data_IF_708327179512
#
_entry.id   IF_708327179512
#
_cell.length_a   1.000
_cell.length_b   1.000
_cell.length_c   1.000
_cell.angle_alpha   90.00
_cell.angle_beta   90.00
_cell.angle_gamma   90.00
#
_symmetry.space_group_name_H-M   'P 1'
#
loop_
_entity.id
_entity.type
_entity.pdbx_description
1 polymer ?
#
# COMPACT_ATOMS: atom_id res chain seq x y z
N UNK A 1 -31.27 44.20 -19.42
CA UNK A 1 -29.82 43.90 -19.60
C UNK A 1 -29.39 42.65 -19.62
N UNK A 2 -29.31 42.54 -21.08
CA UNK A 2 -28.63 40.77 -21.43
C UNK A 2 -27.23 40.92 -20.56
N UNK A 3 -26.79 40.47 -19.79
CA UNK A 3 -25.51 39.78 -19.68
C UNK A 3 -25.11 39.11 -20.49
N UNK A 4 -23.74 39.07 -21.59
CA UNK A 4 -23.66 38.29 -22.25
C UNK A 4 -22.78 37.01 -21.67
N UNK A 5 -23.71 35.85 -21.70
CA UNK A 5 -23.37 34.69 -21.42
C UNK A 5 -21.71 33.86 -21.20
N UNK A 6 -21.94 34.29 -22.84
CA UNK A 6 -20.36 33.61 -23.71
C UNK A 6 -19.44 34.57 -22.91
N UNK A 7 -19.31 36.09 -22.58
CA UNK A 7 -18.16 36.35 -21.71
C UNK A 7 -17.87 35.84 -20.87
N UNK A 8 -18.71 35.45 -19.91
CA UNK A 8 -18.94 34.59 -18.92
C UNK A 8 -18.24 33.43 -18.59
N UNK A 9 -19.14 32.49 -19.47
CA UNK A 9 -17.87 31.20 -20.14
C UNK A 9 -16.37 31.36 -20.20
N UNK A 10 -16.06 32.52 -21.03
CA UNK A 10 -14.74 33.00 -21.70
C UNK A 10 -13.81 33.20 -20.45
N UNK A 11 -14.50 34.20 -19.68
CA UNK A 11 -13.57 34.47 -18.32
C UNK A 11 -13.22 33.06 -17.45
N UNK A 12 -14.40 32.32 -17.40
CA UNK A 12 -14.10 31.12 -16.73
C UNK A 12 -12.97 29.89 -17.24
N UNK A 13 -13.20 29.90 -18.48
CA UNK A 13 -12.30 29.29 -19.18
C UNK A 13 -10.54 29.66 -19.03
N UNK A 14 -10.58 31.16 -19.21
CA UNK A 14 -9.55 31.80 -19.24
C UNK A 14 -8.98 31.31 -17.87
N UNK A 15 -9.13 31.63 -16.45
CA UNK A 15 -9.37 31.07 -15.31
C UNK A 15 -8.78 29.54 -14.96
N UNK A 16 -9.66 28.55 -15.49
CA UNK A 16 -9.04 27.28 -16.01
C UNK A 16 -8.26 27.54 -16.62
N UNK A 17 -7.50 28.07 -17.50
CA UNK A 17 -6.16 27.91 -18.34
C UNK A 17 -5.11 28.45 -17.62
N UNK A 18 -5.33 29.28 -16.51
CA UNK A 18 -4.03 29.90 -15.79
C UNK A 18 -4.06 29.13 -14.45
N UNK A 19 -5.24 28.67 -13.95
CA UNK A 19 -4.60 27.71 -13.17
C UNK A 19 -4.10 26.23 -13.57
N UNK A 20 -4.32 25.66 -14.38
CA UNK A 20 -3.66 24.69 -15.31
C UNK A 20 -2.36 24.92 -15.55
N UNK A 21 -2.32 26.33 -16.30
CA UNK A 21 -0.86 26.82 -16.74
C UNK A 21 0.11 27.18 -15.36
N UNK A 22 -0.08 27.31 -14.31
CA UNK A 22 0.13 27.45 -13.04
C UNK A 22 0.39 26.09 -12.12
N UNK A 23 -0.36 25.59 -12.11
CA UNK A 23 -0.39 23.99 -11.91
C UNK A 23 0.68 23.29 -12.63
N UNK A 24 0.89 23.16 -14.08
CA UNK A 24 2.13 22.86 -15.16
C UNK A 24 3.03 23.19 -14.63
N UNK A 25 3.75 24.96 -14.47
CA UNK A 25 4.72 25.30 -13.90
C UNK A 25 5.00 24.69 -12.31
N UNK A 26 4.27 24.61 -12.07
CA UNK A 26 4.33 23.94 -10.05
C UNK A 26 5.36 22.16 -10.60
N UNK A 27 4.13 21.76 -11.14
CA UNK A 27 4.86 20.34 -11.49
C UNK A 27 5.98 19.89 -12.07
N UNK A 28 6.39 20.85 -13.10
CA UNK A 28 7.83 20.72 -13.61
C UNK A 28 9.02 21.69 -12.67
N UNK A 29 9.00 22.04 -11.84
CA UNK A 29 9.69 22.59 -10.71
C UNK A 29 9.74 21.42 -9.94
N UNK A 30 8.58 20.76 -9.46
CA UNK A 30 8.56 19.58 -8.43
C UNK A 30 9.22 18.71 -8.90
N UNK A 31 9.41 18.05 -10.26
CA UNK A 31 9.97 17.21 -10.56
C UNK A 31 11.32 17.16 -10.10
N UNK A 32 11.79 18.89 -10.88
CA UNK A 32 13.12 18.90 -11.14
C UNK A 32 13.96 19.31 -9.70
N UNK A 33 13.15 20.01 -8.83
CA UNK A 33 13.44 19.96 -7.52
C UNK A 33 13.87 18.31 -6.61
N UNK A 34 12.77 17.51 -7.34
CA UNK A 34 13.14 15.99 -7.04
C UNK A 34 13.95 15.20 -7.39
N UNK A 35 14.51 15.68 -8.70
CA UNK A 35 15.66 15.05 -9.65
C UNK A 35 16.79 15.62 -8.99
N UNK A 36 16.78 16.99 -8.40
CA UNK A 36 18.27 17.42 -7.38
C UNK A 36 18.50 16.81 -6.58
N UNK A 37 17.12 17.01 -5.73
CA UNK A 37 17.27 15.86 -3.80
C UNK A 37 17.79 14.63 -4.12
N UNK A 38 17.94 14.09 -5.26
CA UNK A 38 17.86 12.38 -5.87
C UNK A 38 19.45 12.44 -6.03
N UNK A 39 19.94 13.44 -6.76
CA UNK A 39 21.59 13.76 -6.72
C UNK A 39 22.14 13.98 -5.40
N UNK A 40 21.56 14.69 -4.34
CA UNK A 40 21.92 14.95 -3.41
C UNK A 40 22.45 13.65 -2.23
N UNK A 41 23.57 14.15 -1.43
CA UNK A 41 23.60 12.79 -0.54
C UNK A 41 22.56 12.53 0.59
N UNK A 42 21.27 13.43 0.61
CA UNK A 42 20.27 13.45 1.42
C UNK A 42 18.92 12.77 0.82
N UNK A 43 19.37 12.05 -0.05
CA UNK A 43 18.45 11.48 -1.37
C UNK A 43 17.95 10.29 -0.32
N UNK A 44 18.39 9.49 0.19
CA UNK A 44 17.89 8.54 1.14
C UNK A 44 17.04 8.69 2.39
N UNK A 45 17.42 9.67 3.27
CA UNK A 45 16.48 10.75 3.86
C UNK A 45 15.16 10.95 2.97
N UNK A 46 15.12 11.47 2.47
CA UNK A 46 14.23 11.98 1.41
C UNK A 46 13.36 11.07 0.96
N UNK A 47 14.23 10.22 0.40
CA UNK A 47 12.82 8.77 0.07
C UNK A 47 12.40 7.86 1.26
N UNK A 48 12.78 7.61 2.05
CA UNK A 48 12.63 7.47 3.49
C UNK A 48 11.13 7.70 3.84
N UNK A 49 11.41 9.48 4.13
CA UNK A 49 10.24 10.16 4.83
C UNK A 49 8.93 10.24 3.64
N UNK A 50 9.25 9.80 2.29
CA UNK A 50 8.28 9.60 1.18
C UNK A 50 7.78 8.58 1.02
N UNK A 51 8.26 7.54 1.60
CA UNK A 51 7.90 6.49 1.63
C UNK A 51 7.12 5.95 2.70
N UNK A 52 7.74 6.61 3.93
CA UNK A 52 6.76 6.92 5.38
C UNK A 52 5.35 7.23 5.19
N UNK A 53 5.32 8.36 4.35
CA UNK A 53 4.03 9.23 4.16
C UNK A 53 3.02 8.62 3.17
N UNK A 54 3.84 7.71 1.90
CA UNK A 54 2.80 6.87 1.24
C UNK A 54 2.47 5.89 1.80
N UNK A 55 3.33 5.09 3.20
CA UNK A 55 2.63 4.17 3.43
C UNK A 55 1.59 4.45 4.75
N UNK A 56 1.36 5.38 5.14
CA UNK A 56 0.35 5.87 5.87
C UNK A 56 -0.82 6.13 5.21
N UNK A 57 -0.55 6.26 3.60
CA UNK A 57 -1.70 7.08 3.30
C UNK A 57 -2.39 5.85 1.99
N UNK A 58 -1.39 5.15 1.68
CA UNK A 58 -1.71 4.17 0.99
C UNK A 58 -1.28 2.70 1.24
N UNK A 59 -1.03 2.82 2.09
CA UNK A 59 -0.46 1.04 2.68
C UNK A 59 -1.47 0.06 2.75
N UNK A 60 -1.00 -1.15 2.58
CA UNK A 60 -2.12 -2.02 3.03
C UNK A 60 -2.57 -2.34 4.57
N UNK A 61 -3.92 -2.37 4.32
CA UNK A 61 -4.45 -2.36 5.49
C UNK A 61 -5.35 -3.68 5.23
N UNK A 62 -4.86 -5.08 6.09
CA UNK A 62 -5.88 -6.28 5.84
C UNK A 62 -6.75 -6.39 6.13
N UNK A 63 -7.15 -4.79 7.90
CA UNK A 63 -8.73 -4.99 7.92
C UNK A 63 -9.69 -3.91 7.51
N UNK A 64 -9.25 -3.05 7.03
CA UNK A 64 -9.44 -1.75 6.21
C UNK A 64 -10.09 -3.07 4.86
N UNK A 65 -8.91 -3.50 4.29
CA UNK A 65 -9.50 -4.12 2.50
C UNK A 65 -10.23 -5.43 2.89
N UNK A 66 -10.79 -6.01 4.31
CA UNK A 66 -11.49 -7.27 4.44
C UNK A 66 -12.89 -6.35 4.16
N UNK A 67 -12.80 -5.33 5.13
CA UNK A 67 -14.12 -4.25 5.15
C UNK A 67 -14.81 -3.59 3.64
N UNK A 68 -13.65 -3.67 3.03
CA UNK A 68 -13.91 -3.13 1.99
C UNK A 68 -14.77 -4.04 0.89
N UNK A 69 -13.83 -5.40 1.26
CA UNK A 69 -15.01 -6.58 0.33
C UNK A 69 -16.25 -6.75 1.10
N UNK A 70 -16.65 -6.74 2.29
CA UNK A 70 -17.94 -6.77 2.97
C UNK A 70 -18.64 -5.32 3.12
N UNK A 71 -18.16 -4.38 2.13
CA UNK A 71 -18.73 -3.26 1.40
C UNK A 71 -19.09 -3.43 0.04
N UNK A 72 -18.40 -3.79 -0.43
CA UNK A 72 -18.61 -4.50 -1.74
C UNK A 72 -19.91 -5.16 -2.02
N UNK A 73 -20.10 -6.20 -1.05
CA UNK A 73 -21.08 -7.28 -1.24
C UNK A 73 -22.40 -6.97 -0.81
N UNK A 74 -22.42 -5.24 0.12
CA UNK A 74 -23.66 -5.21 0.58
C UNK A 74 -23.53 -4.47 -0.12
N UNK A 75 -23.70 -3.94 -1.70
CA UNK A 75 -23.62 -2.90 -2.50
C UNK A 75 -23.63 -3.20 -4.11
N UNK A 76 -25.18 -3.58 -4.28
CA UNK A 76 -25.22 -4.65 -5.64
C UNK A 76 -24.61 -3.48 -6.91
N UNK A 77 -24.40 -2.44 -6.75
CA UNK A 77 -23.73 -1.23 -7.84
C UNK A 77 -22.02 -1.54 -8.15
N UNK A 78 -21.34 -2.95 -7.51
CA UNK A 78 -20.73 -2.88 -7.20
C UNK A 78 -20.11 -4.68 -7.43
N UNK A 79 -20.99 -5.38 -7.62
CA UNK A 79 -21.11 -6.78 -7.30
C UNK A 79 -20.34 -7.35 -8.43
N UNK A 80 -20.44 -6.90 -9.43
CA UNK A 80 -18.88 -7.36 -10.57
C UNK A 80 -18.08 -7.17 -10.42
N UNK A 81 -17.38 -6.37 -9.46
CA UNK A 81 -15.96 -6.26 -8.81
C UNK A 81 -15.75 -7.33 -7.70
N UNK A 82 -16.92 -7.62 -7.20
CA UNK A 82 -16.61 -8.63 -6.06
C UNK A 82 -15.38 -10.09 -6.40
N UNK A 83 -15.43 -10.78 -7.20
CA UNK A 83 -14.68 -11.49 -8.02
C UNK A 83 -13.23 -11.05 -7.99
N UNK A 84 -13.23 -10.02 -8.79
CA UNK A 84 -11.78 -9.46 -9.14
C UNK A 84 -11.04 -8.46 -7.64
N UNK A 85 -12.23 -8.23 -7.11
CA UNK A 85 -11.54 -7.51 -5.82
C UNK A 85 -10.88 -9.02 -4.73
N UNK A 86 -11.51 -9.77 -4.94
CA UNK A 86 -11.31 -11.27 -3.55
C UNK A 86 -10.05 -11.63 -4.23
N UNK A 87 -9.80 -11.69 -5.46
CA UNK A 87 -8.75 -12.33 -6.27
C UNK A 87 -7.43 -11.16 -6.03
N UNK A 88 -7.54 -10.10 -6.40
CA UNK A 88 -6.88 -8.91 -5.76
C UNK A 88 -6.19 -9.33 -4.51
N UNK A 89 -7.07 -9.29 -4.09
CA UNK A 89 -6.97 -10.11 -1.93
C UNK A 89 -5.56 -10.86 -2.16
N UNK A 90 -6.22 -11.64 -2.36
CA UNK A 90 -5.08 -13.07 -2.35
C UNK A 90 -4.17 -12.87 -2.79
N UNK A 91 -3.98 -12.08 -3.88
CA UNK A 91 -2.62 -11.51 -4.50
C UNK A 91 -1.90 -11.02 -3.93
N UNK A 92 -2.26 -9.75 -3.28
CA UNK A 92 -1.65 -9.08 -2.14
C UNK A 92 -1.26 -10.31 -0.67
N UNK A 93 -2.64 -10.88 -0.28
CA UNK A 93 -2.23 -11.37 0.94
C UNK A 93 -1.67 -12.95 0.96
N UNK A 94 -1.45 -13.42 -0.04
CA UNK A 94 -1.20 -14.61 -0.30
C UNK A 94 -2.38 -15.84 -0.02
N UNK A 95 -3.26 -15.38 0.31
CA UNK A 95 -4.75 -16.00 1.08
C UNK A 95 -5.89 -15.64 1.61
N UNK A 96 -6.72 -15.92 0.67
CA UNK A 96 -8.14 -16.15 0.95
C UNK A 96 -9.06 -15.07 1.64
N UNK A 97 -9.23 -14.01 0.80
CA UNK A 97 -10.24 -13.36 2.29
C UNK A 97 -11.02 -14.29 2.83
N UNK A 98 -12.10 -15.22 2.64
CA UNK A 98 -12.82 -15.79 3.28
C UNK A 98 -11.81 -16.02 4.81
N UNK A 99 -10.69 -16.81 4.26
CA UNK A 99 -10.02 -17.52 5.76
C UNK A 99 -9.54 -16.53 6.14
N UNK A 100 -8.76 -15.52 5.92
CA UNK A 100 -8.40 -13.91 7.15
C UNK A 100 -9.83 -13.51 7.84
N UNK A 101 -11.11 -13.78 6.81
CA UNK A 101 -12.17 -12.70 7.48
C UNK A 101 -11.97 -13.98 9.47
N UNK A 102 -12.08 -15.47 8.98
CA UNK A 102 -12.51 -16.20 9.87
C UNK A 102 -11.60 -16.22 10.97
N UNK A 103 -10.11 -15.42 10.70
CA UNK A 103 -8.90 -15.66 11.54
C UNK A 103 -8.43 -14.33 11.87
N UNK A 104 -8.59 -13.25 11.06
CA UNK A 104 -8.12 -11.83 11.62
C UNK A 104 -8.21 -11.33 13.00
N UNK A 105 -9.23 -11.99 13.46
CA UNK A 105 -10.40 -10.96 14.71
C UNK A 105 -9.01 -11.96 16.10
N UNK A 106 -8.37 -13.18 15.75
CA UNK A 106 -7.67 -13.92 16.50
C UNK A 106 -6.16 -13.49 16.19
N UNK A 107 -6.30 -12.88 15.09
CA UNK A 107 -4.28 -12.50 15.09
C UNK A 107 -4.32 -11.40 16.43
N UNK A 108 -2.50 -12.00 16.35
CA UNK A 108 -1.80 -11.24 17.25
C UNK A 108 -1.29 -9.73 16.33
N UNK A 109 -1.06 -8.84 16.65
CA UNK A 109 -0.77 -7.71 16.12
C UNK A 109 0.36 -7.77 14.97
N UNK A 110 1.53 -8.85 15.68
CA UNK A 110 3.00 -9.14 15.07
C UNK A 110 2.34 -9.79 13.61
N UNK A 111 1.23 -10.80 14.14
CA UNK A 111 0.65 -11.51 12.59
C UNK A 111 0.04 -10.19 11.79
N UNK A 112 -0.68 -9.50 12.22
CA UNK A 112 -1.28 -8.22 11.38
C UNK A 112 -0.30 -7.61 10.97
N UNK A 113 0.65 -7.19 11.56
CA UNK A 113 1.54 -6.45 10.84
C UNK A 113 2.40 -6.98 9.69
N UNK A 114 2.89 -7.95 10.17
CA UNK A 114 3.25 -8.82 8.82
C UNK A 114 2.31 -9.10 7.60
N UNK A 115 1.42 -9.06 7.75
CA UNK A 115 0.43 -8.97 6.89
C UNK A 115 0.44 -7.62 6.13
N UNK A 116 0.24 -7.15 6.94
CA UNK A 116 0.28 -5.18 6.04
C UNK A 116 1.58 -4.81 5.37
N UNK A 117 2.96 -5.36 5.85
CA UNK A 117 4.29 -5.47 5.31
C UNK A 117 4.24 -6.24 4.15
N UNK A 118 3.80 -7.45 4.07
CA UNK A 118 3.56 -8.07 2.96
C UNK A 118 2.76 -7.49 1.59
N UNK A 119 1.37 -6.91 1.74
CA UNK A 119 0.79 -6.42 1.29
C UNK A 119 1.08 -5.24 0.46
N UNK A 120 2.34 -4.28 1.46
CA UNK A 120 3.20 -3.03 1.14
C UNK A 120 4.23 -3.67 0.30
N UNK A 121 4.83 -5.09 0.48
CA UNK A 121 5.86 -5.18 -0.78
C UNK A 121 5.06 -5.84 -1.88
N UNK A 122 4.16 -6.04 -1.72
CA UNK A 122 3.41 -6.92 -3.03
C UNK A 122 2.78 -5.50 -4.05
N UNK A 123 2.48 -4.62 -3.00
CA UNK A 123 1.80 -3.24 -3.83
C UNK A 123 2.53 -2.34 -4.23
N UNK A 124 3.77 -1.57 -3.47
CA UNK A 124 4.89 -0.85 -3.91
C UNK A 124 5.55 -0.81 -4.82
N UNK A 125 5.90 0.02 -6.28
CA UNK A 125 6.75 -0.06 -7.17
C UNK A 125 7.95 0.06 -6.41
N UNK A 126 8.85 0.80 -5.59
CA UNK A 126 10.19 0.31 -5.35
C UNK A 126 10.81 -0.79 -4.90
N UNK A 127 9.94 -2.37 -4.67
CA UNK A 127 10.51 -3.48 -4.60
C UNK A 127 10.76 -3.96 -5.99
N UNK A 128 10.48 -3.44 -7.29
CA UNK A 128 9.96 -4.07 -8.66
C UNK A 128 10.80 -3.79 -9.08
N UNK A 129 12.12 -2.78 -8.82
CA UNK A 129 13.25 -3.07 -9.23
C UNK A 129 14.56 -4.15 -9.23
N UNK A 130 15.08 -4.62 -10.58
CA UNK A 130 15.31 -6.37 -10.38
C UNK A 130 16.58 -5.88 -9.50
N UNK A 131 17.07 -4.93 -9.25
CA UNK A 131 17.97 -5.22 -7.80
C UNK A 131 17.22 -5.61 -6.59
N UNK A 132 16.61 -4.69 -6.52
CA UNK A 132 15.43 -5.26 -4.98
C UNK A 132 14.46 -6.53 -4.93
N UNK A 133 14.58 -6.75 -6.19
CA UNK A 133 13.48 -7.95 -6.42
C UNK A 133 13.71 -8.77 -5.48
N UNK A 134 14.94 -9.34 -4.97
CA UNK A 134 15.61 -10.57 -4.45
C UNK A 134 15.10 -10.22 -3.07
N UNK A 135 15.62 -8.91 -2.77
CA UNK A 135 15.33 -8.93 -1.03
C UNK A 135 13.90 -8.93 -0.90
N UNK A 136 13.16 -8.62 -1.43
CA UNK A 136 11.96 -8.13 -1.69
C UNK A 136 11.11 -9.68 -1.57
N UNK A 137 11.71 -10.15 -2.26
CA UNK A 137 11.19 -12.01 -2.11
C UNK A 137 11.32 -12.28 -1.07
N UNK A 138 12.30 -12.35 -0.70
CA UNK A 138 12.82 -12.80 0.60
C UNK A 138 12.36 -12.05 1.92
N UNK A 139 12.22 -11.00 1.84
CA UNK A 139 10.94 -10.35 3.05
C UNK A 139 9.77 -10.57 2.96
N UNK A 140 8.81 -10.50 2.12
CA UNK A 140 7.85 -11.45 1.82
C UNK A 140 8.03 -12.92 1.90
N UNK A 141 8.74 -13.89 1.69
CA UNK A 141 8.93 -14.70 2.30
C UNK A 141 8.91 -14.94 4.07
N UNK A 142 9.52 -14.42 3.96
CA UNK A 142 9.66 -13.89 5.83
C UNK A 142 8.47 -13.54 6.22
N UNK A 143 7.30 -12.72 5.87
CA UNK A 143 6.06 -12.27 6.49
C UNK A 143 5.18 -13.36 6.40
N UNK A 144 5.22 -14.17 5.08
CA UNK A 144 4.25 -15.55 5.03
C UNK A 144 4.79 -16.55 5.81
N UNK A 145 5.49 -16.78 6.11
CA UNK A 145 6.61 -18.08 7.26
C UNK A 145 5.98 -17.44 8.71
N UNK A 146 5.76 -15.74 8.90
CA UNK A 146 5.57 -15.40 10.28
C UNK A 146 3.45 -15.64 10.19
N UNK A 147 2.76 -15.66 9.42
CA UNK A 147 1.66 -15.80 9.23
C UNK A 147 1.52 -17.47 9.28
N UNK A 148 2.11 -17.75 8.31
CA UNK A 148 2.03 -19.80 8.61
C UNK A 148 2.31 -20.03 9.91
N UNK A 149 3.28 -19.87 10.66
CA UNK A 149 3.75 -20.18 12.03
C UNK A 149 2.15 -20.30 12.85
N UNK A 150 1.79 -19.14 12.96
CA UNK A 150 0.55 -18.71 13.53
C UNK A 150 -0.07 -19.50 13.31
N UNK A 151 -0.54 -19.54 11.90
CA UNK A 151 -1.72 -19.93 11.39
C UNK A 151 -1.77 -21.92 12.11
N UNK A 152 -0.33 -22.36 12.05
CA UNK A 152 -0.32 -23.69 12.33
C UNK A 152 -0.19 -23.76 14.07
N UNK A 153 0.20 -22.61 14.85
CA UNK A 153 -0.49 -22.70 16.46
C UNK A 153 -1.58 -22.60 16.67
N UNK A 154 -2.77 -22.33 16.14
CA UNK A 154 -4.03 -22.20 16.00
C UNK A 154 -4.61 -23.44 16.97
N UNK A 155 -4.44 -24.78 16.24
CA UNK A 155 -5.02 -25.94 16.97
C UNK A 155 -4.39 -25.98 18.34
N UNK A 156 -3.11 -25.70 18.66
CA UNK A 156 -2.20 -25.82 19.93
C UNK A 156 -2.39 -24.98 21.06
N UNK A 157 -2.80 -23.72 20.91
CA UNK A 157 -3.40 -22.57 21.77
C UNK A 157 -1.81 -21.75 22.44
N UNK A 158 -0.78 -22.26 21.57
CA UNK A 158 0.15 -21.92 22.10
C UNK A 158 0.74 -21.18 21.37
N UNK A 159 0.75 -19.73 21.53
CA UNK A 159 1.14 -18.64 20.44
C UNK A 159 2.98 -18.97 19.86
N UNK A 160 3.61 -19.20 19.27
CA UNK A 160 5.21 -19.17 18.65
C UNK A 160 5.70 -17.77 18.65
N UNK A 161 5.33 -17.27 19.80
CA UNK A 161 6.28 -15.96 20.10
C UNK A 161 7.78 -15.87 19.56
N UNK A 162 8.60 -16.22 20.45
CA UNK A 162 9.71 -16.40 19.55
C UNK A 162 9.81 -16.66 18.05
N UNK A 163 9.64 -17.48 17.50
CA UNK A 163 9.72 -17.57 16.03
C UNK A 163 9.33 -16.35 15.53
N UNK A 164 7.82 -16.14 16.13
CA UNK A 164 7.56 -15.15 14.85
C UNK A 164 8.62 -13.67 15.42
N UNK A 165 8.84 -13.38 16.43
CA UNK A 165 9.72 -12.24 16.37
C UNK A 165 11.24 -12.54 15.81
N UNK A 166 11.61 -14.19 15.77
CA UNK A 166 12.54 -13.95 14.85
C UNK A 166 12.82 -13.66 13.20
N UNK A 167 10.70 -13.75 12.77
CA UNK A 167 10.99 -13.63 11.37
C UNK A 167 10.40 -12.24 11.48
N UNK A 168 10.48 -11.65 12.26
CA UNK A 168 10.40 -10.31 12.21
C UNK A 168 11.74 -9.65 12.17
N UNK A 169 12.76 -9.82 12.98
CA UNK A 169 13.91 -9.54 13.21
C UNK A 169 14.64 -9.66 11.65
N UNK A 170 14.69 -11.00 11.00
CA UNK A 170 15.07 -11.04 9.48
C UNK A 170 14.24 -10.34 8.86
N UNK A 171 13.16 -10.13 8.56
CA UNK A 171 12.88 -8.66 7.90
C UNK A 171 13.49 -7.34 8.52
N UNK A 172 13.24 -7.10 9.52
CA UNK A 172 14.18 -5.83 9.82
C UNK A 172 15.68 -5.74 9.11
N UNK A 173 16.56 -7.15 9.06
CA UNK A 173 17.62 -6.96 8.65
C UNK A 173 17.94 -6.44 7.14
N UNK A 174 16.64 -7.30 6.59
CA UNK A 174 16.58 -7.37 4.69
C UNK A 174 16.23 -5.95 4.51
N UNK A 175 15.02 -5.32 5.36
CA UNK A 175 14.78 -3.53 5.06
C UNK A 175 15.69 -3.10 5.32
N UNK A 176 16.78 -3.29 5.69
CA UNK A 176 18.11 -2.09 5.70
C UNK A 176 19.11 -2.40 4.76
N UNK A 177 18.90 -3.20 4.12
CA UNK A 177 19.80 -3.37 2.83
C UNK A 177 19.22 -2.48 1.63
#
# INVERSE_FOLDING_TARGET
MIGNEEGIILLQMLNDMKHRVESLGGERFLNRINELVKESPQSSKHDDKREERNARIHGADIKVDLKALDWIRRHDRYSDMLSAAREGFEAIYGVSSSEWKSLVHKAPQEVIGSANKLGDLTLRCRYHSRQRKEIADQMKKTCKDAIHLWKQSLPDAQYPKSAIALKKSDYDKLHRE
#
